data_IF_167165326809
#
_entry.id   IF_167165326809
#
_cell.length_a   1.000
_cell.length_b   1.000
_cell.length_c   1.000
_cell.angle_alpha   90.00
_cell.angle_beta   90.00
_cell.angle_gamma   90.00
#
_symmetry.space_group_name_H-M   'P 1'
#
loop_
_entity.id
_entity.type
_entity.pdbx_description
1 polymer ?
#
# COMPACT_ATOMS: atom_id res chain seq x y z
N UNK A 1 -15.76 12.88 -9.45
CA UNK A 1 -14.69 12.32 -8.49
C UNK A 1 -15.51 12.38 -7.48
N UNK A 2 -14.92 11.19 -6.82
CA UNK A 2 -15.64 10.57 -5.50
C UNK A 2 -15.55 11.09 -4.01
N UNK A 3 -13.90 11.06 -3.87
CA UNK A 3 -13.20 11.88 -3.41
C UNK A 3 -13.28 13.32 -3.47
N UNK A 4 -13.60 14.25 -2.24
CA UNK A 4 -12.70 15.74 -2.20
C UNK A 4 -12.01 15.59 -1.46
N UNK A 5 -11.84 15.38 -0.45
CA UNK A 5 -10.33 15.67 0.13
C UNK A 5 -9.84 14.28 1.09
N UNK A 6 -8.80 14.09 1.65
CA UNK A 6 -8.26 12.68 2.41
C UNK A 6 -7.08 12.92 3.21
N UNK A 7 -7.09 12.55 4.20
CA UNK A 7 -5.53 12.43 4.92
C UNK A 7 -5.66 11.29 5.83
N UNK A 8 -4.57 11.03 6.57
CA UNK A 8 -4.46 10.20 7.74
C UNK A 8 -6.01 9.51 8.83
N UNK A 9 -6.61 10.54 9.02
CA UNK A 9 -7.59 10.92 10.31
C UNK A 9 -8.75 10.69 9.52
N UNK A 10 -9.55 11.39 8.35
CA UNK A 10 -10.50 11.30 7.37
C UNK A 10 -10.55 10.82 5.87
N UNK A 11 -11.31 10.97 5.16
CA UNK A 11 -11.92 11.39 3.97
C UNK A 11 -13.47 11.92 4.21
N UNK A 12 -13.41 12.80 2.66
CA UNK A 12 -14.84 13.79 2.32
C UNK A 12 -14.93 12.83 1.60
N UNK A 13 -15.99 12.64 0.76
CA UNK A 13 -16.78 12.31 -0.09
C UNK A 13 -17.95 13.16 -0.82
N UNK A 14 -18.19 12.61 -2.32
CA UNK A 14 -19.47 13.36 -2.89
C UNK A 14 -20.30 12.81 -2.96
N UNK A 15 -20.25 11.67 -2.64
CA UNK A 15 -21.68 10.42 -3.08
C UNK A 15 -22.31 10.39 -1.43
N UNK A 16 -22.79 8.91 -2.07
CA UNK A 16 -23.15 8.07 -0.30
C UNK A 16 -22.65 7.23 0.14
N UNK A 17 -21.60 6.84 1.98
CA UNK A 17 -20.80 6.03 2.28
C UNK A 17 -21.09 4.40 1.51
N UNK A 18 -22.51 4.51 1.45
CA UNK A 18 -22.45 3.25 0.60
C UNK A 18 -21.37 2.44 -0.46
N UNK A 19 -21.70 3.64 -1.52
CA UNK A 19 -20.67 3.44 -2.96
C UNK A 19 -19.23 3.90 -2.60
N UNK A 20 -18.68 4.49 -1.78
CA UNK A 20 -17.67 4.65 -0.93
C UNK A 20 -17.06 3.24 -0.70
N UNK A 21 -17.70 2.58 -0.26
CA UNK A 21 -17.70 1.42 0.22
C UNK A 21 -17.58 0.10 -0.44
N UNK A 22 -18.42 0.10 -1.66
CA UNK A 22 -18.42 -0.68 -2.62
C UNK A 22 -17.03 -0.72 -3.59
N UNK A 23 -17.22 0.91 -4.12
CA UNK A 23 -15.74 1.26 -4.90
C UNK A 23 -14.58 0.61 -4.13
N UNK A 24 -14.17 1.15 -2.72
CA UNK A 24 -13.38 0.61 -2.30
C UNK A 24 -12.99 -0.90 -1.26
N UNK A 25 -13.90 -1.79 -1.91
CA UNK A 25 -14.13 -2.93 -1.32
C UNK A 25 -14.28 -2.96 0.19
N UNK A 26 -14.76 -2.39 0.82
CA UNK A 26 -14.86 -2.45 2.75
C UNK A 26 -15.57 -3.57 2.99
N UNK A 27 -14.73 -4.55 3.61
CA UNK A 27 -15.31 -5.59 3.59
C UNK A 27 -16.09 -4.59 5.71
N UNK A 28 -17.15 -5.66 5.91
CA UNK A 28 -17.60 -5.79 7.67
C UNK A 28 -16.74 -5.43 8.64
N UNK A 29 -15.76 -6.03 8.44
CA UNK A 29 -14.60 -6.23 9.24
C UNK A 29 -13.88 -4.82 9.65
N UNK A 30 -13.59 -4.05 8.11
CA UNK A 30 -12.72 -3.08 8.13
C UNK A 30 -14.28 -1.50 8.61
N UNK A 31 -15.73 -2.09 8.79
CA UNK A 31 -16.25 -0.38 8.96
C UNK A 31 -16.24 -0.14 9.93
N UNK A 32 -15.80 -1.06 11.38
CA UNK A 32 -15.73 -1.49 12.79
C UNK A 32 -14.61 -0.22 13.17
N UNK A 33 -13.91 0.20 11.96
CA UNK A 33 -12.83 1.30 12.47
C UNK A 33 -12.96 2.47 11.30
N UNK A 34 -14.48 2.77 11.41
CA UNK A 34 -14.82 3.92 10.42
C UNK A 34 -15.92 4.15 11.39
N UNK A 35 -15.61 5.41 11.89
CA UNK A 35 -17.10 6.80 12.63
C UNK A 35 -17.61 7.25 10.70
N UNK A 36 -18.15 7.06 10.45
CA UNK A 36 -19.39 7.64 9.35
C UNK A 36 -19.96 9.10 9.75
N UNK A 37 -19.88 10.24 9.23
CA UNK A 37 -20.70 11.39 9.43
C UNK A 37 -21.19 11.63 7.90
N UNK A 38 -22.75 11.36 7.91
CA UNK A 38 -23.28 11.46 6.42
C UNK A 38 -23.91 12.64 6.36
N UNK A 39 -23.82 13.78 7.34
CA UNK A 39 -24.64 15.22 7.10
C UNK A 39 -23.05 15.65 6.09
N UNK A 40 -22.07 15.86 7.12
CA UNK A 40 -20.78 16.53 6.43
C UNK A 40 -20.04 15.41 5.27
N UNK A 41 -20.86 14.42 5.07
CA UNK A 41 -20.27 13.46 3.90
C UNK A 41 -18.49 13.23 4.17
N UNK A 42 -18.04 12.58 5.60
CA UNK A 42 -16.74 12.71 6.30
C UNK A 42 -16.65 11.24 6.99
N UNK A 43 -15.52 10.53 6.39
CA UNK A 43 -15.31 9.19 7.08
C UNK A 43 -14.40 9.42 7.77
N UNK A 44 -14.22 8.84 9.13
CA UNK A 44 -12.98 8.94 9.73
C UNK A 44 -12.56 7.83 9.78
N UNK A 45 -11.42 7.62 9.83
CA UNK A 45 -10.81 6.57 10.06
C UNK A 45 -9.94 6.18 11.83
N UNK A 46 -10.49 5.08 12.13
CA UNK A 46 -10.03 4.64 13.93
C UNK A 46 -9.00 2.73 13.84
N UNK A 47 -8.57 3.05 13.04
CA UNK A 47 -7.53 1.71 12.08
C UNK A 47 -6.79 1.26 13.64
N UNK A 48 -6.45 0.55 14.45
CA UNK A 48 -5.51 0.61 15.59
C UNK A 48 -4.13 0.55 14.86
N UNK A 49 -3.42 0.80 15.81
CA UNK A 49 -1.79 0.88 15.41
C UNK A 49 -1.49 -0.61 15.69
N UNK A 50 -0.48 -1.25 14.09
CA UNK A 50 -0.13 -2.24 14.47
C UNK A 50 1.76 -2.18 14.41
N UNK A 51 1.92 -2.82 15.09
CA UNK A 51 3.19 -3.27 15.18
C UNK A 51 4.16 -4.10 14.34
N UNK A 52 4.77 -3.65 13.12
CA UNK A 52 5.57 -3.72 12.41
C UNK A 52 7.17 -3.66 12.68
N UNK A 53 7.60 -4.44 11.51
CA UNK A 53 9.36 -4.40 11.77
C UNK A 53 9.81 -3.29 10.84
N UNK A 54 10.66 -2.42 11.22
CA UNK A 54 10.76 -1.08 10.87
C UNK A 54 12.50 -1.28 10.66
N UNK A 55 13.05 -0.67 9.60
CA UNK A 55 14.13 -0.36 9.56
C UNK A 55 14.45 0.88 9.08
N UNK A 56 15.76 1.70 9.06
CA UNK A 56 15.91 2.57 8.94
C UNK A 56 17.21 2.97 7.73
N UNK A 57 17.23 1.85 7.19
CA UNK A 57 18.03 1.73 5.86
C UNK A 57 17.82 2.35 4.83
N UNK A 58 18.38 3.64 4.17
CA UNK A 58 17.83 4.50 2.99
C UNK A 58 17.29 3.57 1.94
N UNK A 59 15.52 3.85 1.13
CA UNK A 59 14.72 3.19 0.43
C UNK A 59 14.55 4.70 -1.04
N UNK A 60 14.87 3.77 -2.17
CA UNK A 60 14.60 4.75 -3.00
C UNK A 60 13.11 4.64 -3.41
N UNK A 61 12.65 6.07 -3.07
CA UNK A 61 11.27 6.31 -3.46
C UNK A 61 11.02 6.56 -4.69
N UNK A 62 10.27 6.28 -5.82
CA UNK A 62 10.30 6.72 -7.05
C UNK A 62 8.66 7.27 -7.36
N UNK A 63 7.48 7.47 -6.44
CA UNK A 63 6.53 7.57 -6.31
C UNK A 63 5.81 7.44 -4.82
N UNK A 64 4.94 8.78 -4.26
CA UNK A 64 4.82 8.98 -3.21
C UNK A 64 3.76 9.56 -3.35
N UNK A 65 1.81 9.52 -3.07
CA UNK A 65 1.22 10.13 -2.87
C UNK A 65 0.41 9.44 -1.65
N UNK A 66 -0.80 9.84 -1.08
CA UNK A 66 -1.70 10.11 -0.07
C UNK A 66 -1.65 8.94 -0.24
N UNK A 67 -1.96 7.56 -1.01
CA UNK A 67 -2.13 6.51 -0.71
C UNK A 67 -1.23 4.93 -1.06
N UNK A 68 -0.23 5.45 -1.92
CA UNK A 68 0.70 4.34 -2.88
C UNK A 68 1.68 5.30 -2.39
N UNK A 69 3.06 4.19 -2.35
CA UNK A 69 4.23 4.19 -2.20
C UNK A 69 4.75 3.40 -3.76
N UNK A 70 5.87 3.73 -4.39
CA UNK A 70 6.47 2.98 -5.89
C UNK A 70 7.70 3.46 -4.85
N UNK A 71 8.34 2.20 -4.86
CA UNK A 71 9.89 1.92 -4.63
C UNK A 71 10.72 1.07 -4.93
N UNK A 72 12.06 1.92 -5.63
CA UNK A 72 12.65 0.23 -6.45
C UNK A 72 13.27 -0.70 -4.80
N UNK A 73 12.95 -1.26 -5.42
CA UNK A 73 14.19 -2.58 -4.87
C UNK A 73 15.08 -3.14 -5.39
N UNK A 74 16.28 -3.03 -4.63
CA UNK A 74 17.58 -3.52 -4.99
C UNK A 74 17.42 -5.15 -5.07
N UNK A 75 18.20 -5.96 -6.25
CA UNK A 75 18.78 -7.31 -6.16
C UNK A 75 19.07 -7.77 -4.82
N UNK A 76 18.77 -9.18 -4.28
CA UNK A 76 19.42 -9.26 -2.91
C UNK A 76 18.84 -8.58 -1.87
N UNK A 77 17.53 -8.06 -1.88
CA UNK A 77 16.64 -7.92 -0.57
C UNK A 77 15.04 -8.36 -1.02
N UNK A 78 14.50 -8.95 0.07
CA UNK A 78 13.08 -9.35 0.09
C UNK A 78 12.20 -8.29 -0.11
N UNK A 79 11.10 -8.07 -0.43
CA UNK A 79 10.18 -7.11 -0.12
C UNK A 79 9.56 -7.51 1.00
N UNK A 80 9.10 -8.59 1.54
CA UNK A 80 8.44 -8.45 3.15
C UNK A 80 9.27 -9.75 3.98
N UNK A 81 8.76 -9.82 4.94
CA UNK A 81 9.85 -10.75 5.83
C UNK A 81 9.37 -11.94 5.75
N UNK A 82 10.33 -12.95 5.52
CA UNK A 82 9.74 -14.67 5.31
C UNK A 82 9.92 -15.37 6.51
N UNK A 83 9.96 -14.50 7.68
CA UNK A 83 10.51 -15.23 9.14
C UNK A 83 11.83 -15.49 9.31
N UNK A 84 12.92 -15.12 8.82
CA UNK A 84 14.15 -15.12 9.05
C UNK A 84 14.87 -13.68 8.72
N UNK A 85 14.15 -12.52 7.96
CA UNK A 85 14.52 -11.69 7.51
C UNK A 85 14.37 -10.27 8.39
N UNK A 86 14.98 -9.52 8.84
CA UNK A 86 14.29 -8.07 9.51
C UNK A 86 14.38 -7.67 8.35
N UNK A 87 15.81 -7.51 7.51
CA UNK A 87 16.07 -6.44 6.76
C UNK A 87 15.07 -6.81 4.99
N UNK A 88 14.07 -5.85 5.36
CA UNK A 88 13.08 -6.07 4.33
C UNK A 88 12.68 -4.93 3.20
N UNK A 89 12.15 -4.93 2.33
CA UNK A 89 12.20 -3.70 1.34
C UNK A 89 10.61 -2.61 2.27
N UNK A 90 9.73 -3.79 2.52
CA UNK A 90 8.65 -3.10 3.64
C UNK A 90 9.06 -2.60 5.04
N UNK A 91 9.65 -3.27 5.83
CA UNK A 91 10.45 -2.63 6.83
C UNK A 91 11.20 -1.40 6.85
N UNK A 92 11.96 -1.36 5.24
CA UNK A 92 12.90 0.12 5.50
C UNK A 92 11.85 1.44 4.77
N UNK A 93 10.62 0.94 3.96
CA UNK A 93 9.33 1.52 3.91
C UNK A 93 8.55 2.24 5.03
N UNK A 94 8.66 1.76 5.98
CA UNK A 94 8.18 1.70 7.25
C UNK A 94 8.58 1.96 8.19
N UNK A 95 9.95 2.17 8.27
CA UNK A 95 11.26 3.60 9.01
C UNK A 95 11.17 4.76 8.26
N UNK A 96 11.25 4.72 6.72
CA UNK A 96 10.89 5.94 6.23
C UNK A 96 9.48 6.71 6.07
N UNK A 97 8.06 6.04 6.36
CA UNK A 97 7.06 6.50 7.00
C UNK A 97 7.02 6.90 8.43
N UNK A 98 7.48 6.17 8.97
CA UNK A 98 7.48 6.55 10.62
C UNK A 98 8.49 8.12 10.58
N UNK A 99 9.76 8.04 10.06
CA UNK A 99 10.57 9.50 10.29
C UNK A 99 9.26 10.87 9.82
N UNK A 100 8.44 10.36 8.16
CA UNK A 100 7.15 10.81 8.10
C UNK A 100 6.42 11.54 8.78
N UNK A 101 6.25 10.47 10.24
CA UNK A 101 5.12 11.01 10.55
C UNK A 101 4.03 10.31 10.47
N UNK A 102 3.68 9.37 9.23
CA UNK A 102 3.12 8.39 9.22
C UNK A 102 2.35 7.85 10.05
N UNK A 103 1.06 7.55 10.66
CA UNK A 103 0.61 7.13 11.32
C UNK A 103 -0.04 5.70 11.19
N UNK A 104 -0.14 5.09 9.78
CA UNK A 104 -0.13 3.63 9.61
C UNK A 104 1.33 3.28 8.91
N UNK A 105 1.39 1.81 9.10
CA UNK A 105 2.67 0.81 7.67
C UNK A 105 1.95 0.96 6.79
N UNK A 106 2.85 0.86 5.52
CA UNK A 106 2.54 0.96 4.18
C UNK A 106 2.70 -0.89 4.43
N UNK A 107 1.67 -1.98 3.72
CA UNK A 107 1.87 -3.10 3.03
C UNK A 107 1.88 -3.06 1.51
N UNK A 108 2.90 -3.98 1.42
CA UNK A 108 3.40 -4.70 -0.03
C UNK A 108 2.15 -4.93 -1.20
N UNK A 109 1.69 -4.40 -2.05
CA UNK A 109 0.67 -4.95 -2.56
C UNK A 109 0.54 -6.07 -3.60
N UNK A 110 2.44 -6.27 -4.10
CA UNK A 110 2.83 -7.02 -4.49
C UNK A 110 4.12 -7.35 -4.32
N UNK A 111 4.83 -8.70 -4.80
CA UNK A 111 6.27 -8.67 -4.61
C UNK A 111 6.92 -8.96 -6.14
N UNK A 112 7.85 -8.98 -5.80
CA UNK A 112 8.80 -9.92 -6.74
C UNK A 112 9.89 -10.33 -6.25
N UNK A 113 10.86 -11.49 -6.80
CA UNK A 113 11.89 -12.35 -5.81
C UNK A 113 12.92 -11.29 -5.64
N UNK A 114 13.84 -12.24 -4.47
CA UNK A 114 14.72 -12.05 -4.25
C UNK A 114 16.13 -11.36 -4.94
N UNK A 115 16.42 -11.90 -6.15
CA UNK A 115 17.72 -11.47 -7.16
C UNK A 115 16.73 -10.96 -8.06
N UNK A 116 15.18 -10.57 -8.03
CA UNK A 116 15.05 -9.09 -9.05
C UNK A 116 14.97 -8.09 -8.30
N UNK A 117 15.58 -7.15 -9.30
CA UNK A 117 15.14 -5.64 -8.91
C UNK A 117 14.37 -5.45 -9.78
N UNK A 118 13.58 -4.40 -9.26
CA UNK A 118 12.67 -3.27 -9.70
C UNK A 118 11.58 -2.64 -9.35
N UNK A 119 10.68 -1.93 -9.41
CA UNK A 119 9.40 -1.46 -8.80
C UNK A 119 8.39 -2.00 -8.64
N UNK A 120 8.24 -2.06 -6.68
CA UNK A 120 7.05 -2.74 -6.11
C UNK A 120 6.58 -1.62 -5.42
N UNK A 121 4.91 -1.69 -5.59
CA UNK A 121 4.05 -0.78 -4.91
C UNK A 121 3.27 -1.56 -3.61
N UNK A 122 3.13 -0.41 -2.77
CA UNK A 122 2.98 -0.48 -1.48
C UNK A 122 1.96 0.50 -1.13
N UNK A 123 0.97 -0.05 -0.02
CA UNK A 123 -0.21 0.74 0.18
C UNK A 123 0.03 1.57 1.50
N UNK A 124 -0.53 2.65 1.38
CA UNK A 124 -0.14 3.49 2.86
C UNK A 124 -0.90 3.48 3.50
N UNK A 125 -2.57 2.93 3.64
CA UNK A 125 -3.22 3.51 4.23
C UNK A 125 -4.07 2.05 4.29
N UNK A 126 -4.64 1.54 5.56
CA UNK A 126 -5.28 -0.06 5.66
C UNK A 126 -7.00 0.38 5.26
N UNK A 127 -7.59 1.35 4.79
CA UNK A 127 -8.36 1.37 4.24
C UNK A 127 -8.72 1.46 2.76
N UNK A 128 -7.22 1.24 1.82
CA UNK A 128 -7.29 1.08 0.49
C UNK A 128 -6.99 -0.09 0.29
N UNK A 129 -6.24 -0.98 1.31
CA UNK A 129 -5.55 -2.16 1.27
C UNK A 129 -6.30 -3.37 0.22
N UNK A 130 -7.71 -3.14 0.67
CA UNK A 130 -8.96 -3.99 -0.11
C UNK A 130 -9.02 -3.93 -1.60
N UNK A 131 -8.81 -2.76 -1.82
CA UNK A 131 -9.08 -1.77 -3.05
C UNK A 131 -7.65 -2.29 -4.20
N UNK A 132 -6.64 -1.59 -3.29
CA UNK A 132 -4.86 -2.43 -4.03
C UNK A 132 -5.22 -4.33 -4.52
N UNK A 133 -5.56 -4.66 -3.87
CA UNK A 133 -5.43 -6.19 -3.91
C UNK A 133 -6.39 -6.54 -4.83
N UNK A 134 -7.44 -5.87 -4.84
CA UNK A 134 -8.28 -6.04 -6.05
C UNK A 134 -7.84 -5.83 -7.06
N UNK A 135 -7.73 -4.56 -7.36
CA UNK A 135 -7.02 -4.01 -8.73
C UNK A 135 -5.66 -4.84 -9.23
N UNK A 136 -5.04 -5.48 -8.42
CA UNK A 136 -4.03 -6.38 -8.84
C UNK A 136 -3.97 -7.94 -9.28
N UNK A 137 -5.74 -8.29 -8.69
CA UNK A 137 -6.02 -9.59 -8.81
C UNK A 137 -6.43 -9.87 -9.82
N UNK A 138 -7.70 -8.72 -10.00
CA UNK A 138 -8.13 -8.53 -11.71
C UNK A 138 -7.01 -7.79 -13.03
N UNK A 139 -5.77 -7.76 -12.55
CA UNK A 139 -4.66 -7.51 -13.82
C UNK A 139 -4.90 -5.86 -14.45
N UNK A 140 -5.77 -5.09 -13.24
CA UNK A 140 -5.76 -3.47 -13.68
C UNK A 140 -4.49 -2.95 -13.80
N UNK A 141 -3.61 -3.35 -13.06
CA UNK A 141 -2.12 -3.40 -12.40
C UNK A 141 -1.45 -3.86 -13.44
N UNK A 142 -0.95 -3.53 -14.56
CA UNK A 142 0.21 -4.23 -15.37
C UNK A 142 1.67 -4.42 -15.07
N UNK A 143 2.09 -5.28 -15.20
CA UNK A 143 3.75 -5.82 -14.84
C UNK A 143 4.40 -6.04 -15.83
N UNK A 144 5.30 -5.11 -15.79
CA UNK A 144 6.33 -5.79 -17.57
C UNK A 144 7.42 -6.03 -16.49
N UNK A 145 8.42 -7.03 -17.27
CA UNK A 145 9.92 -7.22 -16.96
C UNK A 145 10.64 -7.22 -18.19
N UNK A 146 11.72 -7.22 -17.62
CA UNK A 146 13.14 -7.45 -19.04
C UNK A 146 13.63 -8.49 -18.26
N UNK A 147 14.44 -9.30 -19.22
CA UNK A 147 14.98 -10.62 -18.33
C UNK A 147 15.94 -10.42 -19.59
N UNK A 148 17.10 -11.10 -19.15
CA UNK A 148 18.11 -11.63 -20.19
C UNK A 148 18.38 -12.80 -19.99
N UNK A 149 18.45 -14.10 -21.11
CA UNK A 149 18.09 -15.08 -21.12
C UNK A 149 19.88 -15.67 -21.78
N UNK A 150 19.79 -16.76 -21.74
CA UNK A 150 20.83 -17.08 -23.30
C UNK A 150 20.25 -18.70 -23.82
N UNK A 151 20.38 -18.40 -25.29
CA UNK A 151 20.15 -19.19 -25.90
C UNK A 151 19.21 -17.90 -27.01
N UNK A 152 18.07 -18.66 -27.67
CA UNK A 152 16.72 -18.01 -28.31
C UNK A 152 15.40 -18.32 -27.97
N UNK A 153 15.22 -17.53 -27.77
CA UNK A 153 13.81 -17.46 -27.18
C UNK A 153 12.36 -17.55 -28.64
N UNK A 154 12.05 -18.68 -28.19
CA UNK A 154 10.55 -18.75 -29.43
C UNK A 154 9.77 -17.69 -28.94
#
# INVERSE_FOLDING_TARGET
MLIKNINENFMRYTTTSQEIFETFCISKTHKKHLKIDENNKTIYFNYPKREVEINYEPVNILYEDAFLIAAFKPPFLLVHDDGNSQDTLQARINGYLQLNGNKYPAQAIHRIDYETSGLVLFCKHPFFQAYCDKNMKEHHIKKEYIALVQGHTN
#
